data_IF_936044244579
#
_entry.id   IF_936044244579
#
_cell.length_a   1.000
_cell.length_b   1.000
_cell.length_c   1.000
_cell.angle_alpha   90.00
_cell.angle_beta   90.00
_cell.angle_gamma   90.00
#
_symmetry.space_group_name_H-M   'P 1'
#
loop_
_entity.id
_entity.type
_entity.pdbx_description
1 polymer ?
#
# COMPACT_ATOMS: atom_id res chain seq x y z
N UNK A 1 0.85 -27.39 9.48
CA UNK A 1 1.86 -25.98 10.07
C UNK A 1 1.61 -24.76 9.89
N UNK A 2 1.67 -24.03 10.70
CA UNK A 2 2.03 -22.85 10.53
C UNK A 2 2.82 -22.40 10.10
N UNK A 3 2.47 -20.89 9.19
CA UNK A 3 3.19 -20.08 8.59
C UNK A 3 3.73 -19.28 9.44
N UNK A 4 5.27 -19.36 10.33
CA UNK A 4 5.59 -18.49 10.53
C UNK A 4 6.47 -17.18 9.73
N UNK A 5 4.91 -16.64 9.54
CA UNK A 5 4.82 -15.23 9.03
C UNK A 5 6.56 -14.35 10.05
N UNK A 6 7.61 -14.17 9.43
CA UNK A 6 8.36 -13.32 9.59
C UNK A 6 8.27 -12.34 10.88
N UNK A 7 7.88 -12.56 12.13
CA UNK A 7 7.33 -11.79 12.75
C UNK A 7 7.71 -10.18 12.92
N UNK A 8 7.24 -9.39 12.98
CA UNK A 8 7.99 -7.99 12.64
C UNK A 8 8.35 -7.61 13.40
N UNK A 9 9.39 -7.50 14.18
CA UNK A 9 10.46 -7.20 14.87
C UNK A 9 9.33 -6.34 16.14
N UNK A 10 9.43 -6.32 17.27
CA UNK A 10 8.92 -5.17 18.15
C UNK A 10 9.11 -3.67 18.22
N UNK A 11 8.75 -2.67 18.29
CA UNK A 11 9.27 -1.56 18.03
C UNK A 11 9.81 -1.53 19.28
N UNK A 12 9.81 -1.58 20.35
CA UNK A 12 10.89 -1.89 21.30
C UNK A 12 12.13 -2.57 20.68
N UNK A 13 12.12 -3.29 20.48
CA UNK A 13 13.38 -4.41 19.29
C UNK A 13 14.33 -3.46 18.95
N UNK A 14 13.65 -2.62 17.82
CA UNK A 14 13.89 -1.73 16.77
C UNK A 14 14.74 -0.46 17.76
N UNK A 15 14.25 -0.14 18.42
CA UNK A 15 15.03 0.92 19.26
C UNK A 15 16.43 0.83 20.32
N UNK A 16 16.48 -0.29 20.96
CA UNK A 16 17.47 -1.36 21.36
C UNK A 16 18.65 -1.45 20.40
N UNK A 17 17.89 -2.32 19.14
CA UNK A 17 18.94 -2.42 18.31
C UNK A 17 19.65 -0.80 17.53
N UNK A 18 18.94 0.28 17.22
CA UNK A 18 19.28 1.39 17.19
C UNK A 18 20.68 1.95 18.13
N UNK A 19 20.40 1.81 19.18
CA UNK A 19 20.94 2.23 20.61
C UNK A 19 22.40 1.48 20.85
N UNK A 20 22.14 -0.10 20.67
CA UNK A 20 23.20 -0.75 20.36
C UNK A 20 24.63 -0.28 19.26
N UNK A 21 23.74 -0.31 18.02
CA UNK A 21 24.71 0.54 16.88
C UNK A 21 24.98 1.83 17.08
N UNK A 22 24.40 2.68 17.73
CA UNK A 22 25.00 4.17 18.04
C UNK A 22 26.29 3.68 19.22
N UNK A 23 26.35 2.79 20.37
CA UNK A 23 27.05 2.92 21.34
C UNK A 23 28.26 2.02 20.65
N UNK A 24 28.06 0.87 19.65
CA UNK A 24 29.40 0.34 18.77
C UNK A 24 30.13 1.37 17.71
N UNK A 25 29.34 2.58 17.76
CA UNK A 25 30.32 4.04 16.62
C UNK A 25 30.54 4.81 18.44
N UNK A 26 30.33 4.49 19.16
CA UNK A 26 31.06 5.48 20.68
C UNK A 26 29.98 6.37 20.84
N UNK A 27 28.67 6.18 20.66
CA UNK A 27 27.38 7.14 20.56
C UNK A 27 26.70 6.25 21.76
N UNK A 28 27.37 6.48 23.32
CA UNK A 28 26.18 5.98 24.55
C UNK A 28 25.33 7.00 24.33
N UNK A 29 23.78 6.11 24.26
CA UNK A 29 22.49 6.85 24.01
C UNK A 29 21.29 5.55 24.43
N UNK A 30 20.49 5.60 25.75
CA UNK A 30 19.62 5.11 26.07
C UNK A 30 18.54 5.15 24.55
N UNK A 31 17.50 3.82 24.20
CA UNK A 31 16.60 3.55 23.63
C UNK A 31 15.83 4.50 23.56
N UNK A 32 15.57 4.91 24.39
CA UNK A 32 14.40 6.06 24.72
C UNK A 32 14.64 7.14 24.26
N UNK A 33 15.98 7.94 24.68
CA UNK A 33 16.36 9.25 24.28
C UNK A 33 16.43 8.96 22.73
N UNK A 34 17.17 8.13 21.70
CA UNK A 34 17.27 7.25 20.42
C UNK A 34 15.89 7.71 20.10
N UNK A 35 14.52 6.90 20.75
CA UNK A 35 13.12 6.86 19.59
C UNK A 35 12.64 8.87 20.03
N UNK A 36 12.99 9.33 21.10
CA UNK A 36 12.42 10.98 21.26
C UNK A 36 13.17 11.75 19.94
N UNK A 37 14.37 11.34 19.90
CA UNK A 37 15.57 11.86 19.11
C UNK A 37 14.74 11.71 17.40
N UNK A 38 14.44 10.83 17.07
CA UNK A 38 13.82 10.24 15.68
C UNK A 38 12.49 10.78 15.60
N UNK A 39 11.62 10.63 17.11
CA UNK A 39 10.23 11.01 16.82
C UNK A 39 10.08 12.88 16.44
N UNK A 40 11.10 13.40 17.08
CA UNK A 40 11.15 15.16 16.89
C UNK A 40 12.20 14.83 15.55
N UNK A 41 12.95 14.12 15.25
CA UNK A 41 13.33 14.09 13.66
C UNK A 41 12.74 14.23 12.31
N UNK A 42 12.03 13.26 13.00
CA UNK A 42 10.55 12.78 11.75
C UNK A 42 9.20 13.72 12.24
N UNK A 43 8.98 14.48 12.65
CA UNK A 43 8.02 15.94 12.47
C UNK A 43 8.69 16.81 11.93
N UNK A 44 10.24 17.15 12.45
CA UNK A 44 10.54 18.30 11.52
C UNK A 44 10.68 18.08 10.22
N UNK A 45 10.72 16.60 9.84
CA UNK A 45 10.94 16.33 8.24
C UNK A 45 9.68 16.52 8.09
N UNK A 46 8.20 16.11 8.25
CA UNK A 46 7.00 15.97 8.02
C UNK A 46 6.76 17.81 7.73
N UNK A 47 6.85 18.76 8.91
CA UNK A 47 6.54 20.02 8.78
C UNK A 47 6.92 20.93 7.08
N UNK A 48 8.78 20.22 7.09
CA UNK A 48 9.42 20.63 5.96
C UNK A 48 9.70 20.19 4.72
N UNK A 49 8.57 18.80 4.40
CA UNK A 49 8.40 17.88 3.51
C UNK A 49 7.17 18.65 2.92
N UNK A 50 6.18 19.13 4.13
CA UNK A 50 4.65 19.80 4.12
C UNK A 50 4.94 21.00 3.15
N UNK A 51 5.67 21.97 3.71
CA UNK A 51 5.99 23.28 3.16
C UNK A 51 6.62 23.23 1.77
N UNK A 52 7.86 22.62 1.49
CA UNK A 52 8.12 22.27 0.03
C UNK A 52 7.25 21.72 -0.85
N UNK A 53 6.41 20.62 -0.93
CA UNK A 53 5.19 20.22 -1.03
C UNK A 53 4.41 21.26 -1.99
N UNK A 54 4.21 22.25 -0.79
CA UNK A 54 3.21 23.66 -1.45
C UNK A 54 3.86 25.08 -1.84
N UNK A 55 5.06 25.00 -2.10
CA UNK A 55 5.84 25.83 -2.42
C UNK A 55 6.89 25.56 -4.15
N UNK A 56 6.28 24.32 -4.21
CA UNK A 56 6.96 23.35 -5.26
C UNK A 56 8.71 23.03 -5.26
N UNK A 57 9.24 23.08 -4.58
CA UNK A 57 10.72 22.62 -4.46
C UNK A 57 11.18 22.26 -2.96
N UNK A 58 12.78 22.90 -3.59
CA UNK A 58 13.73 22.74 -1.96
C UNK A 58 13.78 23.93 -0.94
N UNK A 59 12.47 25.12 -1.15
CA UNK A 59 12.34 26.20 -0.41
C UNK A 59 13.12 26.47 0.72
N UNK A 60 12.92 25.34 1.39
CA UNK A 60 13.07 25.66 2.66
C UNK A 60 14.69 25.42 2.85
N UNK A 61 15.67 24.85 2.17
CA UNK A 61 16.87 25.06 2.24
C UNK A 61 17.49 26.34 1.78
N UNK A 62 16.87 26.75 1.01
CA UNK A 62 17.26 28.21 0.32
C UNK A 62 17.18 29.74 0.98
N UNK A 63 16.18 28.89 2.05
CA UNK A 63 15.81 29.95 3.24
C UNK A 63 16.86 30.77 4.07
N UNK A 64 17.15 31.54 4.30
CA UNK A 64 17.86 31.97 5.73
C UNK A 64 17.22 31.59 7.10
N UNK A 65 18.52 31.67 8.09
CA UNK A 65 17.87 31.39 9.36
C UNK A 65 16.96 32.50 10.35
N UNK A 66 16.68 33.98 10.02
CA UNK A 66 16.20 34.56 10.13
C UNK A 66 14.61 34.45 9.03
N UNK A 67 14.85 33.73 7.69
CA UNK A 67 13.10 33.54 6.92
C UNK A 67 13.15 32.60 7.30
N UNK A 68 13.27 31.32 8.08
CA UNK A 68 13.04 30.23 8.89
C UNK A 68 12.28 30.13 9.65
N UNK A 69 12.65 31.32 10.45
CA UNK A 69 11.80 31.87 12.16
C UNK A 69 10.70 32.72 11.29
N UNK A 70 10.83 33.06 10.30
CA UNK A 70 9.36 33.83 10.45
C UNK A 70 8.50 33.16 9.68
N UNK A 71 8.92 31.83 8.74
CA UNK A 71 7.75 30.51 8.67
C UNK A 71 7.38 30.16 9.62
N UNK A 72 8.16 30.01 10.59
CA UNK A 72 7.25 29.71 12.15
C UNK A 72 8.63 28.38 12.26
N UNK A 73 9.54 27.97 11.45
CA UNK A 73 10.71 27.11 11.90
C UNK A 73 11.61 27.35 12.81
N UNK A 74 11.27 27.21 14.22
CA UNK A 74 12.43 27.20 15.29
C UNK A 74 13.52 26.05 15.14
N UNK A 75 13.92 25.46 14.14
CA UNK A 75 14.56 24.43 13.86
C UNK A 75 15.28 24.18 12.59
N UNK A 76 16.60 24.17 13.01
CA UNK A 76 17.34 23.54 11.67
C UNK A 76 17.32 21.93 11.20
N UNK A 77 16.87 21.69 10.01
CA UNK A 77 16.81 20.36 9.09
C UNK A 77 18.34 20.28 8.59
N UNK A 78 18.76 19.61 8.41
CA UNK A 78 19.93 19.45 7.46
C UNK A 78 19.43 18.93 6.54
N UNK A 79 20.39 18.96 4.88
CA UNK A 79 19.96 18.82 3.90
C UNK A 79 20.14 17.53 3.97
N UNK A 80 21.00 16.52 4.12
CA UNK A 80 21.89 15.21 4.09
C UNK A 80 20.62 14.62 4.49
N UNK A 81 20.53 14.73 6.02
CA UNK A 81 19.71 13.91 6.87
C UNK A 81 18.10 14.08 5.91
N UNK A 82 17.67 15.34 5.93
CA UNK A 82 16.34 15.45 4.71
C UNK A 82 15.94 14.15 3.49
N UNK A 83 17.28 14.36 2.33
CA UNK A 83 17.04 13.67 1.27
C UNK A 83 17.51 12.39 1.73
N UNK A 84 18.32 11.83 2.50
CA UNK A 84 18.31 10.29 3.47
C UNK A 84 16.77 9.78 3.70
N UNK A 85 16.26 10.69 4.75
CA UNK A 85 14.77 10.17 5.30
C UNK A 85 13.70 10.42 4.07
N UNK A 86 13.82 11.40 3.06
CA UNK A 86 12.75 11.50 1.67
C UNK A 86 13.45 10.00 0.89
N UNK A 87 14.57 9.44 0.33
CA UNK A 87 14.56 8.46 -0.26
C UNK A 87 14.35 7.26 0.70
N UNK A 88 14.60 6.93 1.88
CA UNK A 88 14.26 5.77 2.58
C UNK A 88 12.37 5.54 2.88
N UNK A 89 11.70 7.02 2.65
CA UNK A 89 10.19 7.30 2.68
C UNK A 89 9.70 6.85 1.47
N UNK A 90 10.12 7.37 -0.01
CA UNK A 90 9.93 6.58 -1.26
C UNK A 90 9.90 5.92 -1.60
N UNK A 91 11.27 4.83 -1.10
CA UNK A 91 10.73 3.18 -0.98
C UNK A 91 10.13 2.34 -0.34
N UNK A 92 9.14 2.69 0.86
CA UNK A 92 7.93 2.33 0.87
C UNK A 92 7.45 1.86 -0.37
N UNK A 93 7.30 0.17 -0.21
CA UNK A 93 6.13 -0.25 -0.53
C UNK A 93 4.95 -0.22 -0.43
N UNK A 94 4.59 0.95 -0.18
CA UNK A 94 3.28 1.19 0.74
C UNK A 94 2.58 2.52 -0.49
N UNK A 95 1.38 1.37 -1.33
CA UNK A 95 0.85 2.08 -1.89
C UNK A 95 0.05 3.65 -1.13
N UNK A 96 0.83 4.80 -2.36
CA UNK A 96 0.26 5.72 -2.19
C UNK A 96 -0.89 6.52 -2.57
N UNK A 97 -1.84 6.41 -1.66
CA UNK A 97 -3.47 7.00 -2.05
C UNK A 97 -3.57 8.08 -2.91
N UNK A 98 -2.24 9.05 -2.82
CA UNK A 98 -2.19 10.57 -4.36
C UNK A 98 -2.17 10.01 -5.42
N UNK A 99 -2.01 8.90 -5.65
CA UNK A 99 -1.91 8.53 -7.55
C UNK A 99 -3.99 7.78 -7.49
N UNK A 100 -4.22 7.96 -7.00
CA UNK A 100 -5.97 8.12 -7.37
C UNK A 100 -6.32 9.34 -7.66
N UNK A 101 -5.54 9.75 -8.95
CA UNK A 101 -6.00 10.80 -9.43
C UNK A 101 -6.99 10.18 -10.54
N UNK A 102 -8.41 10.03 -10.01
CA UNK A 102 -9.56 9.65 -11.14
C UNK A 102 -9.21 9.94 -12.30
N UNK A 103 -8.31 9.30 -13.38
CA UNK A 103 -8.25 9.37 -14.38
C UNK A 103 -10.02 9.23 -15.56
N UNK A 104 -10.45 10.21 -15.21
CA UNK A 104 -11.37 10.90 -15.89
C UNK A 104 -10.52 12.01 -17.33
N UNK A 105 -10.11 10.98 -17.72
CA UNK A 105 -9.41 11.94 -19.36
C UNK A 105 -10.47 11.94 -20.40
N UNK A 106 -11.24 13.19 -20.41
CA UNK A 106 -12.17 13.46 -21.51
C UNK A 106 -11.44 13.43 -22.58
N UNK A 107 -11.74 12.37 -24.22
CA UNK A 107 -11.08 12.73 -24.88
C UNK A 107 -11.86 11.95 -26.07
N UNK A 108 -12.31 12.05 -27.29
CA UNK A 108 -12.86 13.03 -27.75
C UNK A 108 -13.72 12.58 -29.40
N UNK A 109 -14.46 13.43 -29.58
CA UNK A 109 -15.08 13.62 -31.15
C UNK A 109 -16.45 12.75 -31.38
N UNK A 110 -17.60 13.63 -31.87
CA UNK A 110 -17.86 13.95 -32.59
C UNK A 110 -19.71 14.65 -32.42
N UNK A 111 -19.98 15.79 -32.35
CA UNK A 111 -21.48 16.24 -32.42
C UNK A 111 -21.78 15.97 -34.32
N UNK A 112 -23.03 15.65 -34.71
CA UNK A 112 -23.32 17.31 -34.88
C UNK A 112 -25.19 17.46 -34.49
N UNK A 113 -25.66 18.42 -33.62
CA UNK A 113 -26.80 18.80 -34.77
C UNK A 113 -27.73 18.79 -34.39
N UNK A 114 -29.27 19.63 -33.76
CA UNK A 114 -29.20 21.01 -34.24
C UNK A 114 -30.84 21.51 -33.01
N UNK A 115 -30.36 22.92 -33.04
CA UNK A 115 -31.70 24.18 -32.60
C UNK A 115 -32.12 23.87 -31.15
N UNK A 116 -31.35 25.01 -29.79
CA UNK A 116 -31.81 26.43 -29.67
C UNK A 116 -33.54 26.23 -29.25
N UNK A 117 -33.44 25.83 -28.03
CA UNK A 117 -34.41 27.90 -27.01
C UNK A 117 -34.40 27.18 -25.83
N UNK A 118 -34.59 28.39 -25.12
CA UNK A 118 -35.24 28.36 -23.60
C UNK A 118 -36.59 28.07 -23.67
N UNK A 119 -36.79 27.76 -21.94
CA UNK A 119 -37.97 28.15 -21.41
C UNK A 119 -38.03 29.08 -20.61
N UNK A 120 -39.16 29.85 -20.58
CA UNK A 120 -39.30 31.37 -19.66
C UNK A 120 -40.62 31.36 -19.28
N UNK A 121 -41.12 31.73 -18.54
CA UNK A 121 -43.01 32.78 -18.14
C UNK A 121 -43.88 31.79 -17.92
N UNK A 122 -43.85 32.10 -16.30
CA UNK A 122 -45.48 32.21 -15.97
C UNK A 122 -46.97 32.80 -16.68
N UNK A 123 -47.73 32.56 -15.62
CA UNK A 123 -49.26 33.10 -15.74
C UNK A 123 -50.32 32.58 -16.79
N UNK A 124 -51.40 32.71 -16.28
CA UNK A 124 -52.05 32.83 -15.71
C UNK A 124 -53.89 32.86 -15.86
N UNK A 125 -55.20 32.69 -15.08
CA UNK A 125 -56.67 32.38 -15.17
C UNK A 125 -57.56 31.74 -16.19
N UNK A 126 -58.71 31.67 -16.11
CA UNK A 126 -59.38 31.72 -14.81
C UNK A 126 -60.62 31.13 -15.42
N UNK A 127 -61.65 30.50 -14.73
CA UNK A 127 -63.22 30.57 -15.24
C UNK A 127 -63.53 29.06 -15.47
N UNK A 128 -65.09 28.20 -14.73
CA UNK A 128 -65.79 28.45 -13.91
C UNK A 128 -66.86 27.29 -14.20
N UNK A 129 -67.26 27.47 -13.04
CA UNK A 129 -68.54 26.89 -12.76
C UNK A 129 -69.15 25.39 -12.90
N UNK A 130 -69.73 24.85 -12.73
CA UNK A 130 -70.40 23.49 -12.90
C UNK A 130 -71.29 22.60 -11.86
N UNK A 131 -72.10 22.19 -10.93
CA UNK A 131 -71.97 21.21 -9.96
C UNK A 131 -73.03 19.98 -10.35
N UNK A 132 -72.97 18.64 -9.80
CA UNK A 132 -73.98 17.31 -10.26
C UNK A 132 -73.40 16.71 -11.39
N UNK A 133 -74.23 15.96 -11.32
CA UNK A 133 -74.32 14.57 -10.10
C UNK A 133 -74.99 13.56 -11.20
N UNK A 134 -75.06 12.16 -10.71
CA UNK A 134 -75.76 10.99 -11.24
C UNK A 134 -75.09 10.14 -12.16
N UNK A 135 -74.55 8.88 -12.12
CA UNK A 135 -75.08 7.78 -12.40
C UNK A 135 -75.41 6.94 -13.94
N UNK A 136 -75.31 5.65 -14.02
CA UNK A 136 -75.59 4.43 -14.66
C UNK A 136 -75.16 4.63 -16.38
N UNK A 137 -74.01 3.56 -16.05
CA UNK A 137 -74.94 2.05 -16.66
C UNK A 137 -74.70 1.71 -17.33
N UNK A 138 -74.04 0.20 -18.06
CA UNK A 138 -74.24 -0.51 -18.62
C UNK A 138 -73.87 -0.93 -20.18
N UNK A 139 -73.41 -2.33 -19.65
CA UNK A 139 -73.26 -3.20 -21.07
C UNK A 139 -72.26 -3.36 -21.81
N UNK A 140 -71.22 -3.85 -22.42
CA UNK A 140 -71.40 -4.96 -23.49
C UNK A 140 -70.19 -6.01 -23.04
N UNK A 141 -70.20 -7.30 -22.28
CA UNK A 141 -69.29 -8.25 -22.15
C UNK A 141 -68.60 -8.59 -23.89
N UNK A 142 -67.47 -9.12 -23.87
CA UNK A 142 -67.25 -10.15 -25.01
C UNK A 142 -65.99 -10.79 -24.62
N UNK A 143 -65.62 -12.16 -24.38
CA UNK A 143 -65.06 -13.37 -23.88
C UNK A 143 -63.98 -13.58 -24.23
N UNK A 144 -62.81 -14.36 -23.19
CA UNK A 144 -61.97 -14.53 -23.03
C UNK A 144 -61.86 -16.16 -24.52
N UNK A 145 -60.82 -16.50 -24.68
CA UNK A 145 -59.79 -17.05 -24.60
C UNK A 145 -58.64 -17.44 -25.66
N UNK A 146 -57.32 -17.75 -25.60
CA UNK A 146 -56.58 -18.30 -26.32
C UNK A 146 -55.58 -17.63 -27.07
N UNK A 147 -53.97 -16.95 -26.34
CA UNK A 147 -53.31 -16.89 -26.65
C UNK A 147 -51.93 -17.39 -26.15
N UNK A 148 -51.43 -18.30 -26.16
CA UNK A 148 -50.08 -18.92 -24.89
C UNK A 148 -49.02 -17.73 -25.46
N UNK A 149 -48.85 -16.94 -24.32
CA UNK A 149 -47.40 -16.05 -24.29
C UNK A 149 -47.44 -16.55 -22.71
N UNK A 150 -45.56 -16.84 -22.67
CA UNK A 150 -44.78 -16.97 -21.93
C UNK A 150 -44.85 -16.52 -20.68
N UNK A 151 -44.66 -17.69 -19.44
CA UNK A 151 -44.24 -17.16 -18.02
C UNK A 151 -44.26 -15.56 -17.76
N UNK A 152 -44.72 -14.78 -16.71
CA UNK A 152 -44.54 -14.16 -15.77
C UNK A 152 -43.42 -14.41 -15.18
N UNK A 153 -41.73 -13.51 -15.56
CA UNK A 153 -41.04 -14.15 -15.16
C UNK A 153 -41.16 -13.06 -13.93
N UNK A 154 -41.12 -13.16 -12.51
CA UNK A 154 -41.21 -12.29 -11.62
C UNK A 154 -40.30 -11.23 -11.66
N UNK A 155 -40.24 -10.05 -12.04
CA UNK A 155 -39.66 -8.55 -12.10
C UNK A 155 -38.88 -8.95 -11.27
N UNK A 156 -37.16 -9.24 -10.78
CA UNK A 156 -36.95 -8.96 -9.91
C UNK A 156 -36.53 -7.86 -9.49
N UNK A 157 -37.00 -7.57 -8.12
CA UNK A 157 -37.08 -6.18 -7.47
C UNK A 157 -35.50 -5.39 -7.80
N UNK A 158 -35.84 -3.98 -8.44
CA UNK A 158 -34.32 -2.91 -8.18
C UNK A 158 -33.31 -3.32 -7.12
N UNK A 159 -34.47 -3.34 -5.63
CA UNK A 159 -33.13 -3.64 -4.93
C UNK A 159 -32.50 -5.15 -5.05
N UNK A 160 -33.20 -5.78 -5.11
CA UNK A 160 -32.20 -7.48 -5.78
C UNK A 160 -31.50 -7.14 -6.68
N UNK A 161 -31.40 -6.76 -7.64
CA UNK A 161 -30.65 -6.47 -8.82
C UNK A 161 -29.58 -5.69 -8.23
N UNK A 162 -29.14 -4.39 -7.58
CA UNK A 162 -28.58 -3.64 -7.00
C UNK A 162 -27.70 -4.23 -6.14
N UNK A 163 -28.93 -5.41 -4.87
CA UNK A 163 -27.38 -5.96 -4.01
C UNK A 163 -26.58 -6.92 -4.91
N UNK A 164 -27.44 -8.07 -5.81
CA UNK A 164 -26.43 -9.04 -6.72
C UNK A 164 -25.47 -8.61 -7.37
N UNK A 165 -25.75 -6.87 -7.98
CA UNK A 165 -24.57 -6.31 -8.90
C UNK A 165 -23.30 -6.10 -7.40
N UNK A 166 -23.52 -5.69 -6.35
CA UNK A 166 -22.85 -5.20 -5.70
C UNK A 166 -21.80 -6.41 -4.86
N UNK A 167 -22.38 -7.86 -4.97
CA UNK A 167 -21.59 -8.97 -4.88
C UNK A 167 -21.26 -9.53 -4.92
N UNK A 168 -21.56 -9.32 -6.81
CA UNK A 168 -20.74 -9.82 -8.10
C UNK A 168 -19.69 -8.72 -7.68
N UNK A 169 -19.78 -7.59 -7.53
CA UNK A 169 -18.75 -6.35 -7.62
C UNK A 169 -17.68 -6.59 -6.91
N UNK A 170 -17.89 -6.74 -5.88
CA UNK A 170 -16.79 -7.45 -4.27
C UNK A 170 -16.27 -8.90 -4.41
N UNK A 171 -16.97 -9.45 -5.09
CA UNK A 171 -16.52 -10.99 -6.09
C UNK A 171 -15.50 -10.93 -6.53
N UNK A 172 -15.44 -10.16 -7.65
CA UNK A 172 -14.31 -9.81 -9.02
C UNK A 172 -13.40 -8.61 -7.93
N UNK A 173 -13.54 -8.01 -6.92
CA UNK A 173 -12.60 -6.88 -6.47
C UNK A 173 -11.55 -8.20 -6.18
N UNK A 174 -12.38 -9.09 -4.80
CA UNK A 174 -11.47 -9.61 -3.84
C UNK A 174 -10.57 -10.65 -5.06
N UNK A 175 -10.96 -11.45 -6.31
CA UNK A 175 -10.53 -12.35 -7.17
C UNK A 175 -8.98 -11.21 -7.62
N UNK A 176 -9.59 -9.67 -8.48
CA UNK A 176 -8.93 -9.01 -8.87
C UNK A 176 -7.43 -9.27 -7.62
N UNK A 177 -7.44 -8.38 -6.19
CA UNK A 177 -7.31 -8.14 -5.29
C UNK A 177 -6.13 -9.48 -5.27
N UNK A 178 -6.36 -10.52 -5.16
CA UNK A 178 -5.97 -11.98 -5.00
C UNK A 178 -4.96 -12.08 -5.97
N UNK A 179 -5.35 -11.93 -7.34
CA UNK A 179 -4.30 -12.15 -8.00
C UNK A 179 -3.43 -11.07 -8.56
N UNK A 180 -3.70 -10.44 -8.00
CA UNK A 180 -2.34 -8.75 -8.11
C UNK A 180 -1.48 -9.28 -7.12
N UNK A 181 -1.85 -9.70 -5.53
CA UNK A 181 -0.86 -10.36 -4.79
C UNK A 181 0.00 -11.19 -5.18
N UNK A 182 -0.83 -12.09 -5.20
CA UNK A 182 -0.03 -13.66 -5.87
C UNK A 182 0.92 -13.68 -7.17
N UNK A 183 0.99 -12.83 -8.52
CA UNK A 183 1.55 -12.12 -9.08
C UNK A 183 2.75 -11.01 -8.90
N UNK A 184 2.63 -10.25 -8.10
CA UNK A 184 3.35 -9.88 -7.05
C UNK A 184 4.46 -10.32 -6.81
N UNK A 185 3.74 -11.40 -5.81
CA UNK A 185 4.41 -12.34 -4.58
C UNK A 185 5.24 -13.13 -5.55
N UNK A 186 4.96 -13.60 -6.37
CA UNK A 186 5.40 -14.60 -7.11
C UNK A 186 7.19 -14.05 -8.31
N UNK A 187 6.95 -12.59 -8.70
CA UNK A 187 8.19 -11.89 -9.04
C UNK A 187 9.29 -12.08 -8.16
N UNK A 188 8.94 -11.41 -6.99
CA UNK A 188 9.78 -11.72 -5.91
C UNK A 188 10.25 -12.75 -5.25
N UNK A 189 9.47 -13.55 -5.57
CA UNK A 189 10.08 -15.06 -5.58
C UNK A 189 10.89 -16.05 -6.29
N UNK A 190 10.60 -15.42 -7.44
CA UNK A 190 11.82 -15.43 -8.83
C UNK A 190 12.56 -15.30 -8.57
N UNK A 191 13.14 -14.16 -8.05
CA UNK A 191 14.51 -13.25 -7.50
C UNK A 191 15.17 -13.38 -6.66
N UNK A 192 14.62 -14.02 -5.56
CA UNK A 192 15.20 -14.54 -4.09
C UNK A 192 15.35 -15.50 -4.27
N UNK A 193 14.66 -16.74 -4.80
CA UNK A 193 14.61 -18.12 -4.86
C UNK A 193 16.45 -18.78 -5.54
N UNK A 194 16.74 -18.24 -6.95
CA UNK A 194 18.37 -18.33 -7.02
C UNK A 194 19.11 -18.01 -6.12
N UNK A 195 18.96 -17.14 -5.19
CA UNK A 195 20.06 -15.93 -4.20
C UNK A 195 20.11 -16.91 -2.92
N UNK A 196 18.66 -17.84 -2.85
CA UNK A 196 19.12 -18.73 -1.36
C UNK A 196 19.65 -19.92 -2.04
N UNK A 197 19.38 -20.54 -3.13
CA UNK A 197 20.23 -21.34 -3.79
C UNK A 197 21.70 -21.80 -3.77
N UNK A 198 22.21 -20.02 -4.36
CA UNK A 198 23.52 -20.12 -4.30
C UNK A 198 24.06 -20.16 -2.85
N UNK A 199 23.20 -19.68 -1.83
CA UNK A 199 24.05 -19.18 -0.88
C UNK A 199 23.77 -20.76 -0.19
N UNK A 200 22.82 -21.79 -0.42
CA UNK A 200 23.32 -22.89 0.28
C UNK A 200 24.32 -23.63 -0.14
N UNK A 201 24.49 -23.57 -1.61
CA UNK A 201 25.62 -24.03 -2.17
C UNK A 201 27.09 -23.95 -1.60
N UNK A 202 26.97 -22.30 -1.35
CA UNK A 202 28.60 -21.60 -0.88
C UNK A 202 28.38 -22.56 0.79
N UNK A 203 27.39 -22.64 1.35
CA UNK A 203 27.69 -23.05 3.32
C UNK A 203 27.90 -24.22 2.97
N UNK A 204 27.54 -25.10 1.73
CA UNK A 204 27.74 -26.42 1.71
C UNK A 204 28.80 -26.40 1.16
N UNK A 205 29.95 -25.76 0.51
CA UNK A 205 31.26 -25.55 0.30
C UNK A 205 32.17 -25.35 1.25
N UNK A 206 31.70 -24.56 2.08
CA UNK A 206 32.37 -24.00 3.12
C UNK A 206 32.53 -24.96 4.17
N UNK A 207 31.55 -25.91 4.09
CA UNK A 207 31.15 -26.81 5.87
C UNK A 207 32.08 -28.16 4.83
N UNK A 208 32.15 -28.04 3.83
CA UNK A 208 33.32 -29.97 3.00
C UNK A 208 34.80 -28.92 3.27
N UNK A 209 34.77 -27.68 3.43
CA UNK A 209 36.25 -27.43 3.71
C UNK A 209 36.89 -27.47 5.19
N UNK A 210 35.80 -26.70 6.01
CA UNK A 210 36.24 -26.90 7.48
C UNK A 210 36.43 -28.19 7.62
N UNK A 211 35.05 -28.81 6.84
CA UNK A 211 35.70 -30.76 8.11
C UNK A 211 37.37 -31.12 7.18
N UNK A 212 37.63 -30.82 6.27
CA UNK A 212 38.69 -31.36 6.00
C UNK A 212 39.79 -30.48 6.59
N UNK A 213 39.78 -28.78 7.13
CA UNK A 213 40.72 -28.62 8.24
C UNK A 213 40.66 -29.34 9.28
N UNK A 214 39.81 -29.56 10.18
CA UNK A 214 39.67 -30.24 10.45
C UNK A 214 40.32 -31.42 11.17
N UNK A 215 40.35 -32.35 9.66
CA UNK A 215 41.19 -33.58 10.04
C UNK A 215 42.21 -33.37 9.47
N UNK A 216 42.91 -32.29 8.45
CA UNK A 216 44.41 -31.75 8.95
C UNK A 216 45.13 -31.71 10.60
N UNK A 217 44.14 -30.74 11.02
CA UNK A 217 44.12 -30.25 12.61
C UNK A 217 44.29 -31.26 13.54
N UNK A 218 43.65 -32.03 13.46
CA UNK A 218 43.61 -33.93 14.21
C UNK A 218 44.87 -34.18 14.16
N UNK A 219 45.49 -34.36 12.76
CA UNK A 219 46.55 -34.91 12.16
C UNK A 219 47.66 -34.05 12.75
N UNK A 220 47.88 -32.79 12.37
CA UNK A 220 48.59 -32.21 12.87
C UNK A 220 48.94 -32.27 14.83
N UNK A 221 47.98 -32.38 15.68
CA UNK A 221 48.02 -32.43 17.38
C UNK A 221 48.15 -33.70 17.56
N UNK A 222 48.44 -34.75 16.79
CA UNK A 222 48.71 -36.70 16.79
C UNK A 222 50.02 -36.64 16.62
N UNK A 223 50.88 -35.97 15.68
CA UNK A 223 52.27 -35.36 15.30
C UNK A 223 52.64 -34.77 16.16
N UNK A 224 52.20 -34.21 16.59
CA UNK A 224 52.86 -33.47 18.03
C UNK A 224 53.06 -33.99 19.17
N UNK A 225 51.73 -34.60 19.52
CA UNK A 225 52.50 -35.60 20.77
C UNK A 225 53.04 -36.73 20.69
N UNK A 226 53.13 -37.45 19.39
CA UNK A 226 53.85 -38.70 19.21
C UNK A 226 55.47 -37.79 19.28
N UNK A 227 55.74 -37.22 18.66
CA UNK A 227 56.98 -36.20 19.26
C UNK A 227 57.47 -35.67 20.34
N UNK A 228 56.24 -35.31 21.05
CA UNK A 228 56.63 -35.14 22.56
C UNK A 228 56.80 -36.25 23.75
N UNK A 229 56.12 -37.51 22.93
CA UNK A 229 56.41 -38.96 23.77
C UNK A 229 57.86 -38.73 23.34
N UNK A 230 58.30 -39.32 22.10
CA UNK A 230 59.66 -39.82 21.44
C UNK A 230 60.92 -38.63 22.35
N UNK A 231 60.98 -37.52 22.70
CA UNK A 231 61.69 -36.65 23.47
C UNK A 231 61.08 -37.29 25.02
N UNK A 232 60.85 -37.54 25.67
CA UNK A 232 60.40 -37.97 27.11
C UNK A 232 60.89 -39.49 27.41
N UNK A 233 61.54 -40.11 26.00
CA UNK A 233 61.46 -41.53 26.11
C UNK A 233 62.66 -41.44 25.87
N UNK A 234 63.92 -40.64 25.63
CA UNK A 234 65.20 -40.59 25.84
C UNK A 234 65.81 -39.66 26.88
#
# INVERSE_FOLDING_TARGET
MGHEYARMKPREWKRQDVAQRLKNVGVDRDAEKCGKKWDNLMQQFKKVHHFQSLSGGDYFFQLSAKERASEGFNFTMDRVVYDEIEGSTGRNHTINPKNMADTGASGGVRLPSTSNADPESVADGDGGVGREDDNKGSTRGSSQMTGTLAGFGKRKSMRQQTFEALMECMEKHGALMASTMESASKRQCSIQVPQCQELEAEVEVQGKHYAASDEVSKLMCHALLEIAKAIREQ
#
